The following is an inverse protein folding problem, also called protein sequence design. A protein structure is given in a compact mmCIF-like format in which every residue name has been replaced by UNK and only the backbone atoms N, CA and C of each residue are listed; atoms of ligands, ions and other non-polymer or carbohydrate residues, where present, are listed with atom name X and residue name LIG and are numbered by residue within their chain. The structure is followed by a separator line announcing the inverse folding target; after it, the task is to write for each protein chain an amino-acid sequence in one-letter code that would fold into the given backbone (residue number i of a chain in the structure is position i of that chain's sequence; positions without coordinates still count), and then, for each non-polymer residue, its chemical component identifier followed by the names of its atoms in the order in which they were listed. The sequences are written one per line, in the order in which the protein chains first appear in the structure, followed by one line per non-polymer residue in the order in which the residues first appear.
data_IF_616793391935
#
_entry.id   IF_616793391935
#
_cell.length_a   1.000
_cell.length_b   1.000
_cell.length_c   1.000
_cell.angle_alpha   90.00
_cell.angle_beta   90.00
_cell.angle_gamma   90.00
#
_symmetry.space_group_name_H-M   'P 1'
#
loop_
_entity.id
_entity.type
_entity.pdbx_description
1 polymer ?
#
# COMPACT_ATOMS: atom_id res chain seq x y z
N UNK A 1 -23.82 24.26 -11.08
CA UNK A 1 -25.03 23.94 -10.93
C UNK A 1 -24.94 22.40 -11.38
N UNK A 2 -25.34 21.03 -10.72
CA UNK A 2 -24.62 19.67 -11.03
C UNK A 2 -26.45 18.74 -10.77
N UNK A 3 -26.23 18.02 -11.56
CA UNK A 3 -27.62 17.01 -11.39
C UNK A 3 -27.43 16.53 -10.62
N UNK A 4 -27.84 15.92 -9.46
CA UNK A 4 -27.51 15.03 -8.41
C UNK A 4 -28.99 13.76 -8.03
N UNK A 5 -28.93 12.55 -7.52
CA UNK A 5 -29.54 11.90 -7.12
C UNK A 5 -29.61 11.88 -5.76
N UNK A 6 -30.44 11.36 -4.85
CA UNK A 6 -30.54 10.85 -3.83
C UNK A 6 -30.16 9.25 -3.55
N UNK A 7 -30.13 8.49 -4.17
CA UNK A 7 -29.82 7.21 -4.32
C UNK A 7 -28.66 6.52 -3.01
N UNK A 8 -27.78 7.28 -2.59
CA UNK A 8 -27.07 7.19 -1.48
C UNK A 8 -27.24 8.39 -0.56
N UNK A 9 -28.36 8.79 -0.10
CA UNK A 9 -29.25 9.29 1.10
C UNK A 9 -29.37 10.50 0.55
N UNK A 10 -29.95 11.99 1.68
CA UNK A 10 -30.42 12.87 1.71
C UNK A 10 -28.82 13.04 1.49
N UNK A 11 -28.54 14.58 0.48
CA UNK A 11 -27.73 15.73 0.65
C UNK A 11 -27.81 16.75 1.11
N UNK A 12 -27.10 17.38 2.03
CA UNK A 12 -26.78 18.30 3.37
C UNK A 12 -26.29 19.42 2.69
N UNK A 13 -26.04 20.77 3.00
CA UNK A 13 -25.26 21.86 3.04
C UNK A 13 -23.61 21.72 3.12
N UNK A 14 -22.43 20.87 2.55
CA UNK A 14 -21.27 20.52 3.22
C UNK A 14 -20.89 19.35 2.32
N UNK A 15 -21.91 18.60 2.24
CA UNK A 15 -21.83 16.92 1.86
C UNK A 15 -21.08 17.09 0.52
N UNK A 16 -20.41 15.83 0.61
CA UNK A 16 -19.76 16.08 -0.42
C UNK A 16 -20.66 15.24 -1.50
N UNK A 17 -20.19 15.70 -2.95
CA UNK A 17 -20.68 14.97 -4.21
C UNK A 17 -19.74 14.33 -5.33
N UNK A 18 -19.89 13.40 -5.20
CA UNK A 18 -19.29 12.22 -6.43
C UNK A 18 -19.99 12.08 -7.44
N UNK A 19 -19.45 10.93 -8.35
CA UNK A 19 -19.74 10.52 -9.85
C UNK A 19 -20.74 9.44 -9.36
N UNK A 20 -22.50 9.19 -9.87
CA UNK A 20 -23.47 7.83 -9.46
C UNK A 20 -23.25 7.01 -11.09
N UNK A 21 -23.71 6.03 -10.59
CA UNK A 21 -24.11 4.79 -11.70
C UNK A 21 -24.46 5.34 -12.60
N UNK A 22 -25.42 6.37 -12.49
CA UNK A 22 -26.36 6.86 -13.71
C UNK A 22 -25.55 7.76 -14.71
N UNK A 23 -25.62 7.82 -15.71
CA UNK A 23 -24.40 8.66 -16.38
C UNK A 23 -24.77 10.52 -16.33
N UNK A 24 -23.30 10.97 -16.30
CA UNK A 24 -23.97 12.77 -16.14
C UNK A 24 -24.80 13.14 -14.64
N UNK A 25 -25.15 12.01 -13.59
CA UNK A 25 -25.70 12.75 -12.25
C UNK A 25 -24.37 12.10 -11.07
N UNK A 26 -24.28 13.42 -10.23
CA UNK A 26 -23.72 13.20 -9.17
C UNK A 26 -24.36 12.41 -7.92
N UNK A 27 -23.89 12.22 -6.86
CA UNK A 27 -24.63 11.76 -5.92
C UNK A 27 -23.88 12.02 -4.47
N UNK A 28 -24.32 11.87 -3.08
CA UNK A 28 -23.51 11.75 -1.65
C UNK A 28 -22.70 10.92 -1.83
N UNK A 29 -21.42 11.67 -1.63
CA UNK A 29 -19.87 10.62 -1.48
C UNK A 29 -19.95 9.60 -0.35
N UNK A 30 -20.49 8.23 -0.12
CA UNK A 30 -20.04 7.81 1.43
C UNK A 30 -18.97 6.94 1.31
N UNK A 31 -18.13 7.06 -0.33
CA UNK A 31 -17.03 5.98 0.27
C UNK A 31 -15.98 6.65 -0.60
N UNK A 32 -14.57 6.17 0.18
CA UNK A 32 -13.34 6.85 -0.29
C UNK A 32 -13.29 6.65 -1.93
N UNK A 33 -12.75 8.32 -2.69
CA UNK A 33 -13.12 8.42 -4.07
C UNK A 33 -12.60 10.03 -4.54
N UNK A 34 -12.80 10.35 -5.84
CA UNK A 34 -12.86 11.24 -6.33
C UNK A 34 -13.97 11.83 -6.20
N UNK A 35 -13.85 13.27 -6.12
CA UNK A 35 -15.53 14.63 -5.65
C UNK A 35 -15.13 15.41 -6.76
N UNK A 36 -16.28 15.13 -7.30
CA UNK A 36 -16.74 16.76 -7.77
C UNK A 36 -16.29 18.54 -7.10
N UNK A 37 -16.99 18.33 -6.24
CA UNK A 37 -17.24 19.18 -5.44
C UNK A 37 -17.96 19.19 -4.11
N UNK A 38 -18.55 20.10 -3.19
CA UNK A 38 -19.57 20.71 -2.10
C UNK A 38 -20.62 21.18 -1.72
N UNK A 39 -21.48 20.89 -1.98
CA UNK A 39 -22.84 20.83 -2.00
C UNK A 39 -22.95 21.84 -1.52
N UNK A 40 -24.02 23.02 -2.02
CA UNK A 40 -24.24 24.65 -1.63
C UNK A 40 -25.98 24.63 -1.08
N UNK A 41 -26.58 23.80 -1.77
CA UNK A 41 -27.71 23.67 -1.18
C UNK A 41 -28.04 22.08 -0.63
N UNK A 42 -29.19 21.83 -0.49
CA UNK A 42 -29.66 20.85 0.43
C UNK A 42 -30.70 19.80 -1.03
N UNK A 43 -30.76 18.38 -0.79
CA UNK A 43 -31.62 17.83 -1.56
C UNK A 43 -32.12 16.57 -1.13
N UNK A 44 -33.28 16.71 -0.41
CA UNK A 44 -34.25 15.57 -0.29
C UNK A 44 -35.76 15.43 -0.73
N UNK A 45 -35.35 14.19 -1.92
CA UNK A 45 -36.38 14.33 -2.56
C UNK A 45 -37.59 12.76 -2.01
N UNK A 46 -38.55 13.35 -2.13
CA UNK A 46 -39.21 11.86 -1.51
C UNK A 46 -39.10 10.41 -2.02
N UNK A 47 -38.31 10.33 -3.58
CA UNK A 47 -37.86 9.54 -4.25
C UNK A 47 -36.43 9.34 -4.45
N UNK A 48 -35.48 8.03 -3.85
CA UNK A 48 -34.25 8.52 -4.35
C UNK A 48 -33.78 8.48 -5.91
N UNK A 49 -34.54 7.83 -6.69
CA UNK A 49 -34.78 8.19 -8.31
C UNK A 49 -34.29 9.38 -8.95
N UNK A 50 -34.88 10.25 -8.09
CA UNK A 50 -35.69 11.90 -8.93
C UNK A 50 -33.96 12.72 -8.56
N UNK A 51 -33.89 13.21 -9.88
CA UNK A 51 -32.90 14.29 -10.11
C UNK A 51 -33.29 15.90 -10.29
N UNK A 52 -32.57 16.42 -10.17
CA UNK A 52 -32.70 17.84 -9.15
C UNK A 52 -31.15 18.76 -9.43
N UNK A 53 -31.15 20.17 -9.95
CA UNK A 53 -30.20 20.37 -9.92
C UNK A 53 -30.05 21.29 -8.66
N UNK A 54 -28.59 20.72 -7.79
CA UNK A 54 -28.15 21.95 -6.74
C UNK A 54 -26.64 22.72 -7.61
N UNK A 55 -26.95 24.01 -6.38
CA UNK A 55 -25.61 24.39 -6.57
C UNK A 55 -25.00 23.63 -6.02
N UNK A 56 -23.37 23.68 -6.54
CA UNK A 56 -22.35 22.67 -5.66
C UNK A 56 -20.97 23.60 -5.93
N UNK A 57 -20.61 23.43 -4.79
CA UNK A 57 -18.77 24.23 -4.96
C UNK A 57 -18.12 23.51 -5.84
N UNK A 58 -17.78 23.43 -6.63
CA UNK A 58 -16.81 22.47 -7.55
C UNK A 58 -15.56 22.99 -7.33
N UNK A 59 -14.64 21.22 -6.67
CA UNK A 59 -13.19 21.36 -5.87
C UNK A 59 -12.96 20.02 -6.36
N UNK A 60 -12.46 19.25 -7.54
CA UNK A 60 -12.04 18.38 -7.65
C UNK A 60 -10.44 17.89 -6.77
N UNK A 61 -10.94 16.87 -5.89
CA UNK A 61 -10.29 16.30 -5.25
C UNK A 61 -10.22 15.25 -4.87
N UNK A 62 -9.28 13.88 -4.40
CA UNK A 62 -9.39 12.39 -4.04
C UNK A 62 -9.65 12.94 -2.45
N UNK A 63 -10.97 12.43 -1.96
CA UNK A 63 -11.02 12.57 -1.03
C UNK A 63 -11.37 11.26 -0.37
N UNK A 64 -10.13 11.11 0.66
CA UNK A 64 -9.61 9.43 1.58
C UNK A 64 -10.66 10.34 2.65
N UNK A 65 -12.21 9.65 2.87
CA UNK A 65 -12.78 9.79 4.04
C UNK A 65 -12.26 8.49 4.99
N UNK A 66 -11.25 9.36 5.91
CA UNK A 66 -10.76 8.09 7.05
C UNK A 66 -11.78 8.40 8.03
N UNK A 67 -12.28 7.41 7.66
CA UNK A 67 -13.22 6.68 8.85
C UNK A 67 -12.31 6.14 9.72
N UNK A 68 -11.91 7.06 10.85
CA UNK A 68 -11.45 6.36 12.06
C UNK A 68 -11.43 5.23 12.68
N UNK A 69 -11.68 4.28 11.61
CA UNK A 69 -11.40 2.85 11.65
C UNK A 69 -10.52 1.98 11.35
N UNK A 70 -9.15 1.57 11.94
CA UNK A 70 -8.16 0.78 11.93
C UNK A 70 -8.42 0.42 10.17
N UNK A 71 -7.79 0.82 9.19
CA UNK A 71 -7.68 0.00 8.15
C UNK A 71 -7.01 -0.86 8.17
N UNK A 72 -7.78 -2.26 8.15
CA UNK A 72 -6.92 -3.42 8.50
C UNK A 72 -6.28 -3.36 6.89
N UNK A 73 -4.77 -3.75 6.74
CA UNK A 73 -3.51 -3.96 5.92
C UNK A 73 -4.59 -5.21 4.85
N UNK A 74 -5.93 -6.13 4.85
CA UNK A 74 -6.95 -6.58 4.37
C UNK A 74 -7.86 -6.13 3.45
N UNK A 75 -8.22 -4.79 4.18
CA UNK A 75 -9.31 -3.80 3.67
C UNK A 75 -8.85 -2.83 2.41
N UNK A 76 -7.90 -2.22 2.76
CA UNK A 76 -6.77 -1.71 2.02
C UNK A 76 -6.45 -2.85 0.86
N UNK A 77 -5.97 -3.88 0.52
CA UNK A 77 -5.45 -4.83 -0.31
C UNK A 77 -6.72 -4.94 -1.34
N UNK A 78 -8.24 -5.41 -0.85
CA UNK A 78 -9.15 -5.68 -1.06
C UNK A 78 -9.94 -4.44 -1.99
N UNK A 79 -9.69 -3.18 -1.46
CA UNK A 79 -10.45 -1.61 -1.99
C UNK A 79 -9.39 -1.39 -3.35
N UNK A 80 -8.50 -2.34 -3.80
CA UNK A 80 -7.54 -1.93 -4.84
C UNK A 80 -7.26 -0.42 -4.53
N UNK A 81 -7.47 0.06 -3.55
CA UNK A 81 -6.93 1.58 -3.76
C UNK A 81 -5.25 1.67 -2.90
N UNK A 82 -4.75 0.73 -3.63
CA UNK A 82 -3.47 1.37 -3.58
C UNK A 82 -2.58 2.08 -4.15
N UNK A 83 -2.84 2.89 -4.16
CA UNK A 83 -1.99 4.04 -4.82
C UNK A 83 -0.78 3.59 -5.20
N UNK A 84 -0.26 4.22 -6.52
CA UNK A 84 1.26 3.77 -6.85
C UNK A 84 2.27 3.66 -5.63
N UNK A 85 2.39 4.73 -4.62
CA UNK A 85 2.89 5.20 -3.52
C UNK A 85 2.96 4.18 -2.78
N UNK A 86 1.76 3.62 -1.97
CA UNK A 86 1.58 2.76 -0.89
C UNK A 86 2.04 1.08 -1.83
N UNK A 87 1.66 0.63 -2.92
CA UNK A 87 2.30 -0.12 -3.37
C UNK A 87 3.87 -0.36 -3.55
N UNK A 88 4.75 0.62 -3.33
CA UNK A 88 5.80 0.76 -3.53
C UNK A 88 6.49 0.44 -2.25
N UNK A 89 5.78 1.12 -1.22
CA UNK A 89 5.96 0.58 0.78
C UNK A 89 5.74 -1.06 0.94
N UNK A 90 4.91 -1.87 0.46
CA UNK A 90 4.67 -2.66 0.49
C UNK A 90 5.61 -3.69 -0.11
N UNK A 91 6.09 -3.30 -1.58
CA UNK A 91 6.94 -4.33 -2.45
C UNK A 91 8.04 -4.25 -1.66
N UNK A 92 8.77 -2.87 -0.80
CA UNK A 92 9.73 -2.71 -0.21
C UNK A 92 9.81 -3.50 1.14
N UNK A 93 9.14 -3.40 1.38
CA UNK A 93 8.56 -4.28 2.85
C UNK A 93 9.14 -6.04 2.25
N UNK A 94 8.00 -6.57 1.29
CA UNK A 94 8.17 -7.54 0.92
C UNK A 94 10.27 -8.09 0.40
N UNK A 95 10.21 -7.60 -0.41
CA UNK A 95 11.75 -7.41 -0.50
C UNK A 95 12.82 -7.68 0.38
N UNK A 96 12.38 -6.62 1.37
CA UNK A 96 13.20 -6.44 2.59
C UNK A 96 12.88 -8.18 3.40
N UNK A 97 11.87 -8.04 3.81
CA UNK A 97 11.87 -9.53 4.21
C UNK A 97 12.30 -10.79 3.63
N UNK A 98 11.94 -10.88 2.11
CA UNK A 98 12.94 -12.08 1.80
C UNK A 98 14.04 -12.18 1.68
N UNK A 99 14.72 -10.35 1.30
CA UNK A 99 16.37 -10.83 1.35
C UNK A 99 16.54 -10.98 2.87
N UNK A 100 16.10 -10.83 3.54
CA UNK A 100 16.96 -11.31 5.05
C UNK A 100 16.32 -12.72 5.17
N UNK A 101 15.82 -13.51 4.63
CA UNK A 101 14.74 -14.33 5.00
C UNK A 101 15.57 -15.29 4.20
N UNK A 102 16.59 -15.10 3.14
CA UNK A 102 17.36 -15.77 2.24
C UNK A 102 18.50 -15.55 3.01
N UNK A 103 19.12 -14.60 3.15
CA UNK A 103 20.10 -14.34 3.89
C UNK A 103 20.48 -15.19 5.05
N UNK A 104 19.37 -15.34 6.06
CA UNK A 104 19.67 -15.93 7.21
C UNK A 104 20.07 -17.58 7.01
N UNK A 105 18.95 -17.93 6.03
CA UNK A 105 19.21 -19.33 5.64
C UNK A 105 20.25 -19.70 5.31
N UNK A 106 20.74 -18.89 4.15
CA UNK A 106 21.84 -18.87 3.11
C UNK A 106 23.19 -19.21 4.14
N UNK A 107 23.03 -18.51 5.12
CA UNK A 107 24.24 -18.11 6.10
C UNK A 107 23.95 -19.10 7.11
N UNK A 108 23.03 -19.74 7.81
CA UNK A 108 22.58 -20.98 8.93
C UNK A 108 22.97 -22.23 8.43
N UNK A 109 22.80 -22.51 7.14
CA UNK A 109 23.24 -23.64 5.70
C UNK A 109 24.87 -23.47 6.02
N UNK A 110 25.02 -22.32 5.45
CA UNK A 110 26.69 -22.13 4.97
C UNK A 110 27.40 -22.45 6.42
N UNK A 111 27.39 -21.44 7.99
CA UNK A 111 28.14 -21.67 9.00
C UNK A 111 28.24 -23.44 9.50
N UNK A 112 26.99 -24.08 9.25
CA UNK A 112 27.00 -25.78 10.22
C UNK A 112 28.22 -26.32 8.95
N UNK A 113 28.11 -26.18 7.66
CA UNK A 113 29.32 -26.72 7.39
C UNK A 113 30.30 -26.36 7.46
N UNK A 114 30.68 -24.97 7.48
CA UNK A 114 31.90 -24.65 7.91
C UNK A 114 32.68 -24.94 9.04
N UNK A 115 31.64 -25.08 10.10
CA UNK A 115 31.80 -25.83 11.35
C UNK A 115 32.09 -27.23 11.29
N UNK A 116 31.28 -27.93 10.81
CA UNK A 116 31.64 -29.47 10.96
C UNK A 116 32.75 -29.80 10.19
N UNK A 117 33.17 -29.06 8.93
CA UNK A 117 34.42 -28.70 8.28
C UNK A 117 35.72 -28.75 9.23
N UNK A 118 35.92 -27.80 10.19
CA UNK A 118 36.63 -27.24 10.95
C UNK A 118 36.78 -28.67 12.12
N UNK A 119 36.05 -28.61 12.38
CA UNK A 119 36.11 -29.50 13.80
C UNK A 119 36.27 -31.11 13.02
N UNK A 120 36.32 -31.74 12.16
CA UNK A 120 37.00 -33.03 11.76
C UNK A 120 38.10 -33.01 10.87
N UNK A 121 38.64 -31.59 10.64
CA UNK A 121 39.95 -31.51 10.43
C UNK A 121 40.79 -29.67 10.79
N UNK A 122 41.32 -29.53 12.05
CA UNK A 122 41.58 -28.52 12.01
C UNK A 122 42.84 -28.41 12.03
N UNK A 123 43.54 -29.27 11.34
CA UNK A 123 45.05 -29.11 10.67
C UNK A 123 44.88 -27.97 9.21
N UNK A 124 43.58 -28.14 8.59
CA UNK A 124 43.13 -27.13 7.37
C UNK A 124 41.99 -25.89 8.10
N UNK A 125 42.32 -25.52 9.82
CA UNK A 125 41.83 -24.59 10.27
C UNK A 125 41.84 -23.02 9.51
N UNK A 126 43.03 -22.75 9.18
CA UNK A 126 43.70 -21.73 8.26
C UNK A 126 42.68 -21.08 7.17
N UNK A 127 42.84 -22.08 6.27
CA UNK A 127 42.20 -22.37 4.72
C UNK A 127 40.27 -22.17 4.98
N UNK A 128 40.13 -22.97 5.72
CA UNK A 128 38.25 -23.21 6.36
C UNK A 128 38.21 -21.78 6.86
N UNK A 129 38.98 -21.39 7.97
CA UNK A 129 38.34 -20.25 8.70
C UNK A 129 38.32 -19.13 7.15
N UNK A 130 39.20 -18.60 6.48
CA UNK A 130 39.19 -17.73 5.45
C UNK A 130 38.05 -18.41 4.82
N UNK A 131 37.46 -19.05 4.21
CA UNK A 131 36.33 -19.64 3.13
C UNK A 131 34.89 -19.21 4.34
N UNK A 132 34.66 -19.56 5.69
CA UNK A 132 34.19 -18.94 6.51
C UNK A 132 33.54 -17.60 6.31
N UNK A 133 34.82 -16.55 6.32
CA UNK A 133 34.91 -15.36 6.14
C UNK A 133 34.48 -14.51 5.06
N UNK A 134 34.81 -15.45 3.94
CA UNK A 134 34.54 -15.30 2.40
C UNK A 134 32.81 -15.41 2.16
N UNK A 135 32.65 -16.18 2.70
CA UNK A 135 30.80 -16.86 2.42
C UNK A 135 29.87 -16.04 3.49
N UNK A 136 30.63 -15.65 4.84
CA UNK A 136 29.90 -14.63 5.84
C UNK A 136 30.06 -13.23 4.86
N UNK A 137 30.89 -12.76 4.47
CA UNK A 137 31.26 -11.53 3.83
C UNK A 137 29.77 -11.30 2.50
N UNK A 138 30.28 -12.56 1.70
CA UNK A 138 29.06 -12.54 0.38
C UNK A 138 27.54 -12.61 1.13
N UNK A 139 27.35 -13.16 1.85
CA UNK A 139 26.16 -13.01 2.71
C UNK A 139 25.55 -11.79 2.87
N UNK A 140 26.78 -11.29 3.72
CA UNK A 140 26.21 -9.73 3.94
C UNK A 140 25.99 -8.83 2.64
N UNK A 141 26.99 -9.24 2.16
CA UNK A 141 26.82 -8.45 0.84
C UNK A 141 25.44 -8.58 -0.57
N UNK A 142 24.83 -9.66 -0.49
CA UNK A 142 23.53 -9.97 -0.72
C UNK A 142 22.33 -9.02 0.12
N UNK A 143 22.68 -9.27 1.14
CA UNK A 143 21.88 -8.22 2.27
C UNK A 143 21.43 -7.07 1.81
N UNK A 144 22.78 -6.69 1.66
CA UNK A 144 23.03 -4.82 1.40
C UNK A 144 22.55 -4.44 0.21
N UNK A 145 23.00 -5.27 -0.79
CA UNK A 145 21.81 -5.62 -2.30
C UNK A 145 20.44 -5.55 -2.03
N UNK A 146 20.02 -6.60 -1.18
CA UNK A 146 18.51 -6.33 -1.36
C UNK A 146 17.96 -5.14 -0.64
N UNK A 147 18.79 -4.92 0.38
CA UNK A 147 18.45 -3.27 0.89
C UNK A 147 18.60 -2.10 0.34
N UNK A 148 19.75 -1.67 -0.56
CA UNK A 148 19.58 -1.04 -1.85
C UNK A 148 18.38 -1.00 -2.38
N UNK A 149 18.21 -2.23 -3.11
CA UNK A 149 17.02 -2.39 -3.96
C UNK A 149 15.53 -1.96 -3.29
N UNK A 150 15.62 -2.40 -2.32
CA UNK A 150 14.34 -2.04 -1.37
C UNK A 150 14.03 -0.49 -1.04
N UNK A 151 15.67 -0.07 -0.86
CA UNK A 151 15.66 1.80 -0.58
C UNK A 151 15.20 2.58 -2.16
N UNK A 152 15.87 1.82 -3.42
CA UNK A 152 15.60 2.54 -4.39
C UNK A 152 13.97 2.57 -4.98
N UNK A 153 13.27 1.07 -4.60
CA UNK A 153 11.66 1.24 -4.51
C UNK A 153 10.98 2.18 -3.46
N UNK A 154 11.85 2.79 -2.60
CA UNK A 154 11.26 3.93 -1.86
C UNK A 154 11.26 5.40 -2.53
N UNK A 155 12.29 5.07 -3.26
CA UNK A 155 12.87 6.67 -3.64
C UNK A 155 12.64 6.90 -5.10
N UNK A 156 12.15 5.71 -5.69
CA UNK A 156 11.93 5.87 -7.54
C UNK A 156 10.26 5.76 -7.49
#
# INVERSE_FOLDING_TARGET
MVKVTAKNGNIEVGDYITSSDMPGIGQKATENGQIVGIALDDYSPSSPEQVEKIMVFVDIKTNFMSGGGKIGILDALTAGSLSGVSLRYILAAVVTLVTFSIGFVSFGKTSGNSVEALGRNPLAGRHIKSVVIFNFLLTFVIMLVGLAIAYLILVL
#
